data_IF_101162275849
#
_entry.id   IF_101162275849
#
_cell.length_a   1.000
_cell.length_b   1.000
_cell.length_c   1.000
_cell.angle_alpha   90.00
_cell.angle_beta   90.00
_cell.angle_gamma   90.00
#
_symmetry.space_group_name_H-M   'P 1'
#
loop_
_entity.id
_entity.type
_entity.pdbx_description
1 polymer ?
#
# COMPACT_ATOMS: atom_id res chain seq x y z
N UNK A 1 2.92 11.13 -24.55
CA UNK A 1 1.62 10.55 -24.25
C UNK A 1 1.06 10.95 -22.81
N UNK A 2 0.69 11.96 -22.35
CA UNK A 2 0.42 12.52 -20.68
C UNK A 2 -0.82 12.03 -20.96
N UNK A 3 -1.09 10.85 -19.70
CA UNK A 3 -2.23 10.33 -19.71
C UNK A 3 -2.89 11.28 -18.71
N UNK A 4 -3.73 12.15 -19.24
CA UNK A 4 -4.80 13.10 -18.64
C UNK A 4 -5.98 11.78 -18.47
N UNK A 5 -5.57 11.25 -16.92
CA UNK A 5 -6.50 10.24 -16.11
C UNK A 5 -7.52 11.94 -15.98
N UNK A 6 -8.91 11.88 -16.31
CA UNK A 6 -9.67 12.62 -16.45
C UNK A 6 -10.09 12.39 -14.66
N UNK A 7 -9.69 14.08 -13.65
CA UNK A 7 -10.24 13.88 -12.42
C UNK A 7 -12.18 14.01 -12.39
N UNK A 8 -12.23 12.59 -11.81
CA UNK A 8 -13.78 12.71 -11.60
C UNK A 8 -13.93 14.00 -11.17
N UNK A 9 -15.19 14.36 -11.52
CA UNK A 9 -15.85 15.83 -11.62
C UNK A 9 -16.36 15.39 -10.43
N UNK A 10 -16.48 16.70 -9.17
CA UNK A 10 -17.22 16.98 -7.71
C UNK A 10 -18.44 17.09 -8.25
N UNK A 11 -19.20 15.93 -7.59
CA UNK A 11 -20.52 15.71 -7.82
C UNK A 11 -20.84 14.99 -6.05
N UNK A 12 -22.06 15.74 -5.48
CA UNK A 12 -22.14 15.70 -4.00
C UNK A 12 -23.09 14.27 -4.14
N UNK A 13 -22.62 13.28 -3.57
CA UNK A 13 -23.40 12.11 -3.54
C UNK A 13 -24.48 12.02 -1.75
N UNK A 14 -24.98 11.26 -2.39
CA UNK A 14 -26.02 11.07 -1.34
C UNK A 14 -25.71 10.70 0.49
N UNK A 15 -24.47 9.70 0.20
CA UNK A 15 -23.89 9.45 1.30
C UNK A 15 -23.03 10.58 2.08
N UNK A 16 -22.23 11.78 1.09
CA UNK A 16 -21.98 13.14 1.84
C UNK A 16 -22.54 13.65 2.67
N UNK A 17 -23.44 14.01 2.11
CA UNK A 17 -24.83 14.56 3.00
C UNK A 17 -25.44 14.56 4.01
N UNK A 18 -24.97 12.59 4.39
CA UNK A 18 -25.42 12.00 5.12
C UNK A 18 -24.47 12.26 6.15
N UNK A 19 -22.82 11.99 5.79
CA UNK A 19 -22.18 11.89 6.78
C UNK A 19 -21.96 13.23 7.10
N UNK A 20 -22.43 14.31 6.54
CA UNK A 20 -21.59 15.85 7.18
C UNK A 20 -22.67 15.89 8.31
N UNK A 21 -24.57 15.95 7.73
CA UNK A 21 -25.03 15.83 8.77
C UNK A 21 -25.05 15.39 10.49
N UNK A 22 -24.55 14.21 10.04
CA UNK A 22 -24.28 13.38 11.05
C UNK A 22 -22.88 13.83 12.01
N UNK A 23 -21.63 14.29 11.06
CA UNK A 23 -20.84 15.00 11.89
C UNK A 23 -21.01 16.53 12.58
N UNK A 24 -22.58 16.80 12.09
CA UNK A 24 -22.47 18.28 12.27
C UNK A 24 -23.41 18.30 14.00
N UNK A 25 -24.42 16.80 13.69
CA UNK A 25 -25.17 16.12 15.08
C UNK A 25 -23.94 15.62 16.38
N UNK A 26 -22.80 14.94 15.62
CA UNK A 26 -21.76 14.81 16.16
C UNK A 26 -20.83 15.73 17.23
N UNK A 27 -20.98 16.94 16.56
CA UNK A 27 -20.34 17.86 16.91
C UNK A 27 -20.75 18.93 18.44
N UNK A 28 -19.68 19.12 19.38
CA UNK A 28 -20.14 20.31 19.86
C UNK A 28 -20.21 21.72 19.58
N UNK A 29 -19.70 21.97 18.56
CA UNK A 29 -19.83 23.07 17.78
C UNK A 29 -19.75 23.03 16.41
N UNK A 30 -21.22 23.23 15.46
CA UNK A 30 -21.56 22.64 14.58
C UNK A 30 -21.09 24.12 13.94
N UNK A 31 -20.40 24.02 12.53
CA UNK A 31 -20.08 25.01 11.58
C UNK A 31 -20.52 24.40 10.01
N UNK A 32 -20.90 25.23 9.07
CA UNK A 32 -20.55 25.44 7.71
C UNK A 32 -19.56 24.90 7.18
N UNK A 33 -18.53 25.17 7.99
CA UNK A 33 -16.78 24.65 7.81
C UNK A 33 -16.95 23.26 7.92
N UNK A 34 -17.39 22.83 9.04
CA UNK A 34 -17.13 21.53 9.66
C UNK A 34 -18.36 20.70 8.08
N UNK A 35 -19.62 21.32 8.36
CA UNK A 35 -20.25 20.44 6.70
C UNK A 35 -19.51 20.26 5.51
N UNK A 36 -18.99 21.63 5.17
CA UNK A 36 -17.93 21.20 4.02
C UNK A 36 -16.86 20.20 3.91
N UNK A 37 -16.41 20.60 4.78
CA UNK A 37 -14.99 19.64 5.19
C UNK A 37 -15.97 17.77 5.32
N UNK A 38 -16.60 17.95 5.60
CA UNK A 38 -17.30 16.29 5.59
C UNK A 38 -17.69 15.92 4.73
N UNK A 39 -18.06 17.39 3.96
CA UNK A 39 -18.76 16.56 2.07
C UNK A 39 -17.44 16.12 1.29
N UNK A 40 -16.61 16.93 1.72
CA UNK A 40 -14.87 17.10 0.75
C UNK A 40 -14.50 15.56 1.07
N UNK A 41 -14.35 15.02 2.84
CA UNK A 41 -13.20 13.97 2.79
C UNK A 41 -14.34 12.89 2.43
N UNK A 42 -15.82 12.63 2.76
CA UNK A 42 -15.99 11.49 1.97
C UNK A 42 -16.05 11.15 0.74
N UNK A 43 -16.20 12.70 -0.21
CA UNK A 43 -16.09 12.24 -1.56
C UNK A 43 -15.03 11.97 -2.27
N UNK A 44 -13.93 12.44 -1.89
CA UNK A 44 -12.65 12.08 -1.82
C UNK A 44 -12.68 11.02 -1.87
N UNK A 45 -13.15 9.97 -0.96
CA UNK A 45 -12.86 9.06 -0.60
C UNK A 45 -13.11 7.78 -1.81
N UNK A 46 -14.13 8.36 -2.06
CA UNK A 46 -15.10 7.89 -3.56
C UNK A 46 -13.99 7.59 -4.57
N UNK A 47 -13.25 8.53 -4.72
CA UNK A 47 -12.29 8.71 -5.97
C UNK A 47 -11.03 7.62 -5.81
N UNK A 48 -10.79 7.32 -3.97
CA UNK A 48 -9.60 6.41 -3.88
C UNK A 48 -8.66 7.55 -3.25
N UNK A 49 -8.80 8.47 -3.00
CA UNK A 49 -7.71 9.60 -2.13
C UNK A 49 -8.26 9.01 -0.92
N UNK A 50 -6.94 9.00 -0.20
CA UNK A 50 -6.50 8.65 1.74
C UNK A 50 -7.43 10.31 2.67
N UNK A 51 -6.91 11.32 2.37
CA UNK A 51 -7.07 12.20 2.54
C UNK A 51 -7.93 13.51 1.63
N UNK A 52 -7.78 14.53 2.13
CA UNK A 52 -8.26 15.74 1.63
C UNK A 52 -6.90 17.07 2.26
N UNK A 53 -6.00 17.54 0.99
CA UNK A 53 -5.61 18.36 1.28
C UNK A 53 -6.23 19.84 1.68
N UNK A 54 -6.18 20.41 2.87
CA UNK A 54 -7.61 21.33 2.78
C UNK A 54 -6.97 23.02 2.00
N UNK A 55 -5.61 23.10 2.03
CA UNK A 55 -5.02 24.04 1.43
C UNK A 55 -5.24 23.72 0.16
N UNK A 56 -5.69 23.41 -0.91
CA UNK A 56 -5.12 22.39 -1.92
C UNK A 56 -7.07 22.73 -2.98
N UNK A 57 -7.81 22.89 -1.72
CA UNK A 57 -9.44 23.12 -2.14
C UNK A 57 -9.74 24.37 -3.01
N UNK A 58 -10.09 24.32 -3.68
CA UNK A 58 -10.36 25.46 -4.81
C UNK A 58 -11.97 26.05 -4.55
N UNK A 59 -12.39 27.87 -5.12
CA UNK A 59 -13.68 27.67 -4.89
C UNK A 59 -14.59 26.75 -6.05
N UNK A 60 -14.43 26.16 -6.99
CA UNK A 60 -14.74 25.39 -7.72
C UNK A 60 -15.14 24.41 -7.06
N UNK A 61 -14.15 23.71 -6.03
CA UNK A 61 -14.45 22.21 -5.49
C UNK A 61 -15.82 22.24 -4.84
N UNK A 62 -15.70 23.27 -3.85
CA UNK A 62 -16.68 23.60 -2.67
C UNK A 62 -18.12 24.57 -3.11
N UNK A 63 -17.94 24.76 -4.30
CA UNK A 63 -18.93 25.51 -4.87
C UNK A 63 -20.00 23.87 -5.71
N UNK A 64 -19.34 22.90 -6.27
CA UNK A 64 -19.27 21.53 -6.56
C UNK A 64 -20.18 20.74 -5.25
N UNK A 65 -19.09 20.90 -4.28
CA UNK A 65 -20.14 20.28 -3.34
C UNK A 65 -20.98 20.89 -2.54
N UNK A 66 -21.88 21.70 -2.88
CA UNK A 66 -22.74 22.40 -2.64
C UNK A 66 -22.65 23.42 -1.96
N UNK A 67 -21.24 23.86 -1.38
CA UNK A 67 -20.69 24.78 -0.01
C UNK A 67 -20.79 26.34 -0.65
N UNK A 68 -20.91 27.19 -0.07
CA UNK A 68 -21.15 28.69 -0.55
C UNK A 68 -19.52 29.23 -0.90
N UNK A 69 -18.55 28.96 -0.59
CA UNK A 69 -17.63 29.46 -0.66
C UNK A 69 -16.37 28.83 0.07
N UNK A 70 -14.81 28.69 -0.27
CA UNK A 70 -14.04 28.47 0.37
C UNK A 70 -13.63 29.12 1.48
N UNK A 71 -13.24 28.34 2.79
CA UNK A 71 -13.01 29.45 4.04
C UNK A 71 -11.42 29.61 4.25
N UNK A 72 -11.21 30.82 4.84
CA UNK A 72 -9.75 31.20 4.85
C UNK A 72 -9.19 29.60 5.45
N UNK A 73 -8.55 29.32 5.21
CA UNK A 73 -7.59 28.38 5.82
C UNK A 73 -7.64 28.19 7.29
N UNK A 74 -6.66 29.08 8.04
CA UNK A 74 -6.72 29.68 8.93
C UNK A 74 -7.81 29.52 9.83
N UNK A 75 -9.02 29.77 9.62
CA UNK A 75 -10.19 29.90 9.63
C UNK A 75 -10.81 28.90 10.34
N UNK A 76 -10.53 28.22 8.85
CA UNK A 76 -11.66 26.64 9.05
C UNK A 76 -10.23 25.59 9.56
N UNK A 77 -9.22 25.63 9.57
CA UNK A 77 -8.66 24.64 10.70
C UNK A 77 -8.96 24.71 11.78
N UNK A 78 -9.11 26.51 12.84
CA UNK A 78 -9.65 26.45 13.43
C UNK A 78 -11.34 26.29 14.59
N UNK A 79 -11.81 26.17 13.25
CA UNK A 79 -13.64 25.77 13.45
C UNK A 79 -13.61 24.09 13.21
N UNK A 80 -12.69 23.68 12.41
CA UNK A 80 -12.71 21.98 12.78
C UNK A 80 -12.49 21.24 13.95
N UNK A 81 -11.27 22.12 14.42
CA UNK A 81 -10.52 21.70 15.45
C UNK A 81 -11.78 21.47 16.93
N UNK A 82 -12.31 23.10 17.25
CA UNK A 82 -13.18 23.54 17.89
C UNK A 82 -14.73 22.61 17.53
N UNK A 83 -14.68 21.80 16.90
CA UNK A 83 -15.65 20.93 16.17
C UNK A 83 -16.06 19.68 17.87
N UNK A 84 -14.98 19.62 18.12
CA UNK A 84 -15.52 18.12 19.06
C UNK A 84 -14.83 16.92 18.12
N UNK A 85 -15.43 16.58 17.20
CA UNK A 85 -15.32 15.60 16.07
C UNK A 85 -13.67 15.54 15.28
N UNK A 86 -13.24 17.04 15.23
CA UNK A 86 -11.98 16.78 14.21
C UNK A 86 -10.86 16.45 15.53
N UNK A 87 -9.84 15.60 16.01
CA UNK A 87 -8.95 15.38 16.04
C UNK A 87 -7.57 15.34 16.12
N UNK A 88 -6.64 15.61 16.70
CA UNK A 88 -4.94 15.25 15.76
C UNK A 88 -5.06 14.16 15.44
N UNK A 89 -3.45 13.67 15.37
CA UNK A 89 -3.22 12.71 14.99
C UNK A 89 -2.42 11.02 15.94
N UNK A 90 -3.30 10.26 16.01
CA UNK A 90 -3.54 9.70 16.94
C UNK A 90 -4.39 9.61 17.97
N UNK A 91 -5.49 10.38 17.69
CA UNK A 91 -6.70 10.68 18.80
C UNK A 91 -8.15 9.58 18.07
N UNK A 92 -8.62 9.66 18.76
CA UNK A 92 -10.02 8.87 18.38
C UNK A 92 -11.47 9.42 18.39
N UNK A 93 -11.15 10.43 17.15
CA UNK A 93 -11.93 11.25 16.59
C UNK A 93 -12.72 10.75 15.11
N UNK A 94 -14.04 11.16 14.71
CA UNK A 94 -14.50 10.51 13.64
C UNK A 94 -13.38 11.01 12.80
N UNK A 95 -12.82 11.91 12.62
CA UNK A 95 -12.09 12.83 11.85
C UNK A 95 -10.73 13.22 12.18
N UNK A 96 -9.64 13.23 11.53
CA UNK A 96 -8.40 13.36 12.07
C UNK A 96 -7.68 14.54 10.69
N UNK A 97 -7.44 15.71 11.59
CA UNK A 97 -6.40 16.91 11.03
C UNK A 97 -4.93 16.66 11.43
N UNK A 98 -4.53 16.63 9.77
CA UNK A 98 -2.96 16.35 10.67
C UNK A 98 -2.07 17.62 10.60
N UNK A 99 -0.66 17.86 10.75
CA UNK A 99 0.24 19.21 11.16
C UNK A 99 0.55 19.45 9.53
N UNK A 100 -0.08 18.80 8.62
CA UNK A 100 -0.07 19.85 7.02
C UNK A 100 -1.24 20.20 6.45
N UNK A 101 -2.37 20.09 7.50
CA UNK A 101 -3.63 20.85 7.31
C UNK A 101 -4.26 19.58 6.48
N UNK A 102 -3.71 18.59 6.38
CA UNK A 102 -4.92 17.19 5.27
C UNK A 102 -5.92 16.57 6.37
N UNK A 103 -7.13 16.66 6.16
CA UNK A 103 -8.05 15.93 6.46
C UNK A 103 -8.35 14.63 6.15
N UNK A 104 -8.92 13.55 6.94
CA UNK A 104 -8.62 12.59 7.07
C UNK A 104 -10.13 12.00 7.95
N UNK A 105 -10.70 10.82 6.84
CA UNK A 105 -11.50 9.83 8.04
C UNK A 105 -10.74 9.20 8.85
N UNK A 106 -11.02 9.23 10.07
CA UNK A 106 -10.02 8.60 11.00
C UNK A 106 -9.42 7.35 10.53
N UNK A 107 -10.17 6.09 10.09
CA UNK A 107 -9.74 5.04 9.88
C UNK A 107 -8.51 4.82 8.63
N UNK A 108 -8.75 5.85 8.00
CA UNK A 108 -7.57 5.58 6.67
C UNK A 108 -6.56 6.71 7.27
N UNK A 109 -6.66 7.64 8.38
CA UNK A 109 -5.39 8.25 8.56
C UNK A 109 -4.64 6.76 9.49
N UNK A 110 -5.49 5.91 10.26
CA UNK A 110 -4.49 4.86 10.87
C UNK A 110 -4.14 3.98 9.88
N UNK A 111 -4.29 3.88 8.61
CA UNK A 111 -4.19 3.11 7.72
C UNK A 111 -2.82 3.81 7.19
N UNK A 112 -2.85 4.50 6.84
CA UNK A 112 -1.89 5.48 6.41
C UNK A 112 -0.50 5.34 7.69
N UNK A 113 -0.64 5.45 8.60
CA UNK A 113 0.15 5.74 9.99
C UNK A 113 0.80 4.09 10.46
N UNK A 114 -0.24 3.37 10.08
CA UNK A 114 0.24 1.64 10.60
C UNK A 114 1.07 1.24 9.49
N UNK A 115 0.71 1.32 8.15
CA UNK A 115 1.58 1.17 7.05
C UNK A 115 2.96 2.00 7.37
N UNK A 116 3.03 3.35 7.20
CA UNK A 116 4.76 4.03 7.72
C UNK A 116 5.33 3.39 8.53
N UNK A 117 4.35 3.36 9.68
CA UNK A 117 5.08 2.70 11.09
C UNK A 117 5.71 1.30 10.63
N UNK A 118 4.73 0.53 10.23
CA UNK A 118 5.40 -0.98 9.46
C UNK A 118 6.76 -1.08 8.51
N UNK A 119 6.39 -0.56 7.47
CA UNK A 119 7.89 -0.16 6.73
C UNK A 119 9.41 0.22 7.39
N UNK A 120 8.75 1.22 8.22
CA UNK A 120 9.92 2.10 9.05
C UNK A 120 10.42 0.98 9.83
N UNK A 121 9.57 0.30 10.71
CA UNK A 121 10.46 -1.15 11.49
C UNK A 121 10.90 -2.13 10.43
N UNK A 122 10.40 -2.71 9.54
CA UNK A 122 11.18 -3.42 9.15
C UNK A 122 12.32 -2.82 7.99
N UNK A 123 12.26 -1.48 8.00
CA UNK A 123 13.89 -1.13 7.60
C UNK A 123 15.08 -1.01 8.46
N UNK A 124 14.40 -0.86 9.38
CA UNK A 124 15.55 -0.76 11.17
C UNK A 124 16.40 -1.98 11.38
N UNK A 125 15.50 -3.30 11.62
CA UNK A 125 14.96 -4.42 11.34
C UNK A 125 16.45 -4.90 10.37
N UNK A 126 17.89 -4.63 10.75
CA UNK A 126 18.70 -5.27 9.44
C UNK A 126 19.99 -5.48 10.14
N UNK A 127 19.97 -6.89 10.81
CA UNK A 127 21.07 -7.79 11.06
C UNK A 127 20.93 -8.13 9.38
N UNK A 128 21.97 -7.65 8.86
CA UNK A 128 22.79 -8.49 7.75
C UNK A 128 22.44 -9.82 7.46
N UNK A 129 21.16 -10.51 7.43
CA UNK A 129 21.37 -11.84 6.96
C UNK A 129 22.70 -12.52 6.99
N UNK A 130 23.81 -13.15 7.77
CA UNK A 130 24.66 -13.88 7.81
C UNK A 130 24.96 -14.58 6.18
N UNK A 131 25.61 -14.27 5.67
CA UNK A 131 25.82 -14.91 3.99
C UNK A 131 27.10 -14.77 3.64
N UNK A 132 27.76 -16.00 3.14
CA UNK A 132 29.16 -15.49 2.63
C UNK A 132 29.20 -14.96 1.30
N UNK A 133 29.45 -13.81 1.16
CA UNK A 133 29.90 -12.51 -0.10
C UNK A 133 30.70 -13.12 -0.96
N UNK A 134 31.21 -14.26 -1.16
CA UNK A 134 31.69 -15.11 -2.45
C UNK A 134 30.88 -15.94 -2.96
N UNK A 135 29.97 -16.10 -1.91
CA UNK A 135 29.05 -17.46 -2.63
C UNK A 135 28.02 -16.55 -3.38
N UNK A 136 27.21 -15.10 -2.80
CA UNK A 136 26.51 -14.71 -3.30
C UNK A 136 26.82 -13.64 -4.41
N UNK A 137 28.44 -13.63 -4.79
CA UNK A 137 28.71 -12.88 -6.09
C UNK A 137 28.75 -14.09 -6.87
N UNK A 138 28.83 -15.09 -6.89
CA UNK A 138 29.36 -16.12 -7.47
C UNK A 138 27.82 -17.07 -7.91
N UNK A 139 26.91 -16.12 -6.90
CA UNK A 139 25.36 -17.45 -7.48
C UNK A 139 24.82 -16.13 -8.38
N UNK A 140 25.00 -15.10 -8.06
CA UNK A 140 24.71 -13.68 -8.96
C UNK A 140 25.11 -13.99 -10.50
N UNK A 141 26.28 -13.72 -10.69
CA UNK A 141 27.10 -14.21 -11.43
C UNK A 141 25.98 -15.70 -12.48
N UNK A 142 26.12 -16.24 -11.68
CA UNK A 142 25.72 -17.51 -12.40
C UNK A 142 24.12 -17.60 -13.17
N UNK A 143 23.33 -16.68 -12.14
CA UNK A 143 22.14 -16.68 -12.26
C UNK A 143 21.57 -15.35 -13.34
N UNK A 144 22.15 -14.70 -13.34
CA UNK A 144 22.19 -13.09 -13.50
C UNK A 144 23.22 -13.08 -14.72
N UNK A 145 23.44 -13.79 -16.04
CA UNK A 145 24.04 -13.62 -17.12
C UNK A 145 23.86 -11.74 -17.47
N UNK A 146 24.76 -11.28 -18.01
CA UNK A 146 25.47 -10.11 -18.15
C UNK A 146 24.24 -9.17 -18.76
N UNK A 147 23.18 -9.10 -19.15
CA UNK A 147 22.23 -8.52 -19.88
C UNK A 147 20.87 -7.73 -18.99
N UNK A 148 21.16 -7.70 -17.34
CA UNK A 148 20.60 -7.09 -16.77
C UNK A 148 21.17 -6.40 -15.22
N UNK A 149 21.68 -5.15 -15.57
CA UNK A 149 22.65 -5.30 -14.12
C UNK A 149 21.51 -4.67 -12.97
N UNK A 150 20.56 -4.12 -13.70
CA UNK A 150 19.07 -3.83 -13.02
C UNK A 150 18.88 -4.91 -12.30
N UNK A 151 18.26 -6.16 -12.70
CA UNK A 151 17.93 -6.98 -12.58
C UNK A 151 18.89 -7.80 -11.12
N UNK A 152 20.80 -7.75 -11.20
CA UNK A 152 21.12 -8.22 -10.39
C UNK A 152 21.19 -7.39 -9.46
N UNK A 153 20.98 -5.49 -9.35
CA UNK A 153 21.01 -4.69 -8.46
C UNK A 153 19.69 -5.51 -7.28
N UNK A 154 18.77 -5.60 -7.96
CA UNK A 154 17.32 -5.88 -7.11
C UNK A 154 17.50 -7.05 -6.69
N UNK A 155 18.23 -8.02 -7.23
CA UNK A 155 18.04 -9.65 -6.54
C UNK A 155 19.14 -8.78 -5.39
N UNK A 156 20.46 -8.44 -4.97
CA UNK A 156 20.76 -8.15 -4.35
C UNK A 156 20.41 -7.28 -3.25
N UNK A 157 19.24 -6.24 -3.55
CA UNK A 157 18.72 -5.86 -2.76
C UNK A 157 18.10 -6.43 -1.82
N UNK A 158 17.43 -7.65 -2.64
CA UNK A 158 16.43 -8.12 -2.08
C UNK A 158 16.62 -9.64 -1.67
N UNK A 159 18.22 -9.91 -1.29
CA UNK A 159 18.47 -10.81 -0.25
C UNK A 159 19.24 -10.27 0.75
N UNK A 160 19.52 -9.24 0.81
CA UNK A 160 19.86 -8.35 1.47
C UNK A 160 18.96 -7.29 2.22
N UNK A 161 18.09 -7.10 2.18
CA UNK A 161 17.32 -6.22 2.61
C UNK A 161 15.74 -6.88 3.15
N UNK A 162 15.24 -7.36 4.16
CA UNK A 162 14.21 -7.66 4.51
C UNK A 162 12.82 -7.12 4.16
N UNK A 163 12.93 -5.57 3.89
CA UNK A 163 11.60 -5.32 2.33
C UNK A 163 12.35 -5.03 1.06
N UNK A 164 11.99 -5.15 -0.03
CA UNK A 164 12.62 -4.68 -1.25
C UNK A 164 11.38 -4.18 -2.03
N UNK A 165 11.31 -3.09 -2.89
CA UNK A 165 10.41 -3.04 -3.72
C UNK A 165 10.97 -2.96 -5.29
N UNK A 166 10.18 -3.45 -6.08
CA UNK A 166 11.35 -3.89 -7.25
C UNK A 166 10.14 -3.01 -8.20
N UNK A 167 10.09 -1.91 -8.88
CA UNK A 167 9.64 -1.33 -9.82
C UNK A 167 10.01 -1.28 -11.24
N UNK A 168 9.33 -1.01 -11.94
CA UNK A 168 9.68 -1.12 -13.44
C UNK A 168 8.32 -1.49 -14.62
N UNK A 169 8.77 -1.07 -15.62
CA UNK A 169 7.58 -0.70 -17.03
C UNK A 169 7.28 -2.36 -17.13
N UNK A 170 5.88 -2.22 -17.81
CA UNK A 170 5.65 -3.89 -18.27
C UNK A 170 6.69 -4.10 -19.19
N UNK A 171 6.64 -5.54 -19.39
CA UNK A 171 7.60 -6.32 -20.37
C UNK A 171 9.03 -6.52 -19.59
N UNK A 172 9.75 -5.87 -18.67
CA UNK A 172 10.95 -5.16 -18.22
C UNK A 172 11.72 -6.60 -17.37
N UNK A 173 10.35 -7.82 -17.26
CA UNK A 173 11.43 -9.15 -16.90
C UNK A 173 10.64 -8.95 -15.13
N UNK A 174 10.14 -8.40 -14.64
CA UNK A 174 10.00 -8.26 -13.18
C UNK A 174 9.64 -9.60 -12.40
N UNK A 175 8.66 -10.48 -13.12
CA UNK A 175 8.26 -11.42 -12.72
C UNK A 175 9.24 -12.61 -12.93
N UNK A 176 10.12 -12.55 -13.94
CA UNK A 176 11.49 -13.63 -14.14
C UNK A 176 12.43 -13.85 -13.10
N UNK A 177 12.76 -11.79 -12.60
CA UNK A 177 13.35 -11.59 -11.42
C UNK A 177 12.95 -12.10 -9.86
N UNK A 178 11.88 -11.85 -10.10
CA UNK A 178 11.07 -12.88 -8.69
C UNK A 178 11.47 -14.33 -8.44
N UNK A 179 11.74 -14.54 -9.46
CA UNK A 179 11.83 -16.33 -9.79
C UNK A 179 13.20 -16.27 -9.30
N UNK A 180 14.03 -15.57 -10.04
CA UNK A 180 15.44 -15.89 -10.02
C UNK A 180 16.24 -15.30 -8.51
N UNK A 181 14.94 -14.43 -8.05
CA UNK A 181 15.65 -14.05 -6.34
C UNK A 181 15.30 -15.35 -5.55
N UNK A 182 13.81 -15.85 -5.65
CA UNK A 182 13.72 -17.26 -5.10
C UNK A 182 14.71 -18.21 -5.49
N UNK A 183 15.16 -18.39 -6.23
CA UNK A 183 16.38 -19.56 -6.82
C UNK A 183 17.93 -18.80 -5.90
N UNK A 184 17.83 -17.41 -5.31
CA UNK A 184 18.94 -17.19 -5.20
C UNK A 184 19.11 -16.97 -3.99
N UNK A 185 18.16 -16.75 -3.33
CA UNK A 185 17.49 -17.11 -1.52
C UNK A 185 17.65 -18.73 -1.27
N UNK A 186 17.40 -19.59 -2.25
CA UNK A 186 17.61 -21.25 -2.15
C UNK A 186 18.43 -21.31 -2.13
N UNK A 187 19.58 -20.92 -2.84
CA UNK A 187 21.05 -21.31 -2.89
C UNK A 187 21.58 -20.76 -1.67
N UNK A 188 21.43 -19.62 -1.07
CA UNK A 188 22.32 -18.62 0.21
C UNK A 188 21.89 -19.79 1.33
N UNK A 189 20.59 -20.14 1.45
CA UNK A 189 20.03 -20.83 2.35
C UNK A 189 20.96 -22.48 2.92
N UNK A 190 21.40 -22.95 1.70
CA UNK A 190 22.25 -24.09 2.49
C UNK A 190 21.17 -25.15 2.33
N UNK A 191 21.34 -25.54 3.85
CA UNK A 191 20.60 -26.69 4.53
C UNK A 191 19.18 -26.17 5.03
N UNK A 192 19.27 -25.17 5.07
CA UNK A 192 18.14 -24.24 5.77
C UNK A 192 16.57 -24.04 4.50
N UNK A 193 15.62 -25.05 5.04
CA UNK A 193 14.47 -24.95 4.25
C UNK A 193 13.71 -23.29 4.33
N UNK A 194 13.32 -22.94 3.16
CA UNK A 194 12.88 -21.86 3.22
C UNK A 194 11.25 -21.77 2.54
N UNK A 195 10.28 -21.10 3.66
CA UNK A 195 8.94 -20.68 3.30
C UNK A 195 8.80 -19.89 2.63
N UNK A 196 8.50 -20.11 0.86
CA UNK A 196 7.65 -18.88 0.27
C UNK A 196 6.54 -18.24 0.22
N UNK A 197 5.72 -17.70 0.07
CA UNK A 197 4.42 -17.09 0.16
C UNK A 197 4.71 -16.14 -1.39
N UNK A 198 4.11 -16.68 -2.19
CA UNK A 198 3.70 -15.89 -3.92
C UNK A 198 2.32 -15.37 -3.46
N UNK A 199 2.00 -14.22 -3.68
CA UNK A 199 0.67 -13.41 -3.95
C UNK A 199 0.64 -12.32 -4.39
N UNK A 200 -0.50 -12.00 -5.41
CA UNK A 200 -1.03 -11.34 -6.29
C UNK A 200 -1.83 -10.78 -6.08
N UNK A 201 -2.68 -9.66 -6.74
CA UNK A 201 -3.84 -8.53 -6.00
C UNK A 201 -5.18 -9.78 -6.91
N UNK A 202 -4.86 -9.98 -7.71
CA UNK A 202 -5.80 -10.65 -8.67
C UNK A 202 -5.29 -12.11 -9.28
N UNK A 203 -6.74 -13.01 -9.25
CA UNK A 203 -6.40 -14.42 -9.58
C UNK A 203 -5.75 -14.88 -10.88
N UNK A 204 -6.21 -13.31 -11.58
CA UNK A 204 -5.08 -13.45 -13.22
C UNK A 204 -4.20 -13.55 -13.04
N UNK A 205 -3.52 -12.24 -12.20
CA UNK A 205 -1.95 -12.03 -11.83
C UNK A 205 -1.09 -13.10 -11.46
N UNK A 206 -2.09 -13.73 -10.23
CA UNK A 206 -1.38 -14.94 -9.39
C UNK A 206 -1.18 -15.96 -10.53
N UNK A 207 -2.01 -16.49 -11.55
CA UNK A 207 -2.45 -17.63 -12.19
C UNK A 207 -0.73 -17.17 -13.49
N UNK A 208 -0.65 -16.44 -13.50
CA UNK A 208 0.70 -15.55 -14.26
C UNK A 208 1.95 -15.97 -13.83
N UNK A 209 1.88 -15.03 -12.39
CA UNK A 209 2.86 -15.71 -11.82
C UNK A 209 3.59 -17.15 -11.30
N UNK A 210 1.89 -18.21 -11.09
CA UNK A 210 2.37 -19.45 -11.20
C UNK A 210 3.36 -19.90 -12.66
N UNK A 211 2.56 -19.83 -13.87
CA UNK A 211 3.14 -19.77 -15.43
C UNK A 211 4.46 -19.30 -15.27
N UNK A 212 4.85 -18.56 -14.71
CA UNK A 212 5.82 -17.55 -15.25
C UNK A 212 7.05 -18.63 -14.45
N UNK A 213 6.69 -18.63 -13.23
CA UNK A 213 7.66 -19.49 -12.09
C UNK A 213 7.87 -20.97 -12.95
N UNK A 214 6.88 -21.72 -13.85
CA UNK A 214 7.60 -23.17 -14.35
C UNK A 214 7.71 -22.92 -15.65
N UNK A 215 8.10 -21.83 -16.52
CA UNK A 215 8.50 -21.81 -17.66
C UNK A 215 10.00 -21.39 -17.19
N UNK A 216 10.31 -20.33 -16.17
CA UNK A 216 11.55 -19.65 -15.31
C UNK A 216 11.90 -20.63 -15.13
N UNK A 217 11.81 -21.99 -14.47
CA UNK A 217 12.60 -23.57 -14.21
C UNK A 217 12.97 -23.86 -15.09
N UNK A 218 12.41 -24.33 -15.93
CA UNK A 218 12.68 -25.28 -17.42
C UNK A 218 13.41 -24.52 -18.06
N UNK A 219 13.37 -23.29 -18.05
CA UNK A 219 14.54 -22.02 -19.19
C UNK A 219 15.76 -22.11 -18.57
N UNK A 220 15.99 -21.98 -17.23
CA UNK A 220 16.82 -21.47 -16.76
C UNK A 220 17.36 -23.29 -16.31
N UNK A 221 17.37 -24.23 -16.40
CA UNK A 221 17.64 -25.97 -15.84
C UNK A 221 18.06 -25.83 -14.57
N UNK A 222 17.26 -25.31 -14.02
CA UNK A 222 18.05 -25.38 -12.31
C UNK A 222 17.69 -26.63 -11.78
N UNK A 223 18.46 -26.57 -11.23
CA UNK A 223 19.04 -28.20 -10.31
C UNK A 223 18.00 -28.58 -9.44
N UNK A 224 17.25 -29.77 -9.40
CA UNK A 224 16.36 -30.40 -8.81
C UNK A 224 16.31 -29.92 -7.48
N UNK A 225 17.39 -29.68 -6.97
CA UNK A 225 17.74 -28.95 -5.42
C UNK A 225 16.81 -28.00 -4.96
N UNK A 226 17.23 -27.32 -6.21
CA UNK A 226 16.23 -25.59 -6.37
C UNK A 226 14.97 -25.72 -6.04
N UNK A 227 14.38 -26.37 -4.75
CA UNK A 227 12.69 -26.33 -4.98
C UNK A 227 11.85 -24.75 -5.03
N UNK A 228 11.66 -24.56 -6.10
CA UNK A 228 10.91 -23.33 -5.76
C UNK A 228 9.16 -22.84 -5.44
N UNK A 229 9.01 -22.00 -4.91
CA UNK A 229 7.52 -22.02 -4.89
C UNK A 229 6.71 -22.72 -5.88
N UNK A 230 5.95 -23.95 -5.47
CA UNK A 230 4.89 -24.16 -6.57
C UNK A 230 3.58 -23.32 -6.68
N UNK A 231 2.92 -22.78 -5.84
CA UNK A 231 1.93 -22.19 -6.05
C UNK A 231 1.85 -20.64 -6.08
N UNK A 232 0.77 -20.04 -6.25
CA UNK A 232 0.70 -18.27 -6.07
C UNK A 232 -0.82 -18.53 -6.00
N UNK A 233 -1.23 -17.45 -4.96
CA UNK A 233 -2.47 -17.18 -4.71
C UNK A 233 -2.98 -15.40 -4.50
N UNK A 234 -4.12 -15.20 -4.60
CA UNK A 234 -4.21 -13.88 -4.05
C UNK A 234 -4.41 -13.32 -2.80
N UNK A 235 -3.63 -12.14 -2.87
CA UNK A 235 -3.65 -11.73 -1.30
C UNK A 235 -4.42 -12.37 -0.25
N UNK A 236 -5.88 -11.82 -0.71
CA UNK A 236 -7.32 -12.40 0.30
C UNK A 236 -6.78 -13.74 0.33
N UNK A 237 -6.38 -14.43 -0.30
CA UNK A 237 -6.47 -15.88 -0.21
C UNK A 237 -5.40 -16.71 0.98
N UNK A 238 -4.53 -15.89 0.63
CA UNK A 238 -2.91 -15.80 1.35
C UNK A 238 -3.39 -15.33 2.93
N UNK A 239 -4.15 -14.70 3.19
CA UNK A 239 -4.60 -13.73 4.39
C UNK A 239 -6.00 -14.70 5.15
N UNK A 240 -6.39 -15.52 3.88
CA UNK A 240 -7.86 -16.36 5.05
C UNK A 240 -8.89 -15.61 4.69
N UNK A 241 -9.13 -14.19 4.23
CA UNK A 241 -10.68 -14.05 3.97
C UNK A 241 -11.63 -14.98 4.16
N UNK A 242 -11.97 -13.79 5.54
CA UNK A 242 -13.64 -14.84 6.12
C UNK A 242 -15.02 -14.04 5.79
N UNK A 243 -15.55 -14.93 4.91
CA UNK A 243 -17.00 -14.88 3.80
C UNK A 243 -17.22 -13.54 4.16
N UNK A 244 -18.26 -13.13 4.80
CA UNK A 244 -19.08 -11.74 5.05
C UNK A 244 -18.08 -10.85 6.00
N UNK A 245 -17.28 -10.53 5.87
CA UNK A 245 -16.14 -10.63 7.23
C UNK A 245 -15.18 -9.19 6.16
N UNK A 246 -15.00 -8.15 6.79
CA UNK A 246 -13.55 -7.65 6.70
C UNK A 246 -12.50 -7.90 7.44
N UNK A 247 -12.22 -9.06 7.90
CA UNK A 247 -11.07 -9.50 8.86
C UNK A 247 -10.58 -11.24 8.20
N UNK A 248 -9.39 -10.82 8.41
CA UNK A 248 -8.90 -12.12 7.74
C UNK A 248 -8.13 -13.24 9.17
N UNK A 249 -8.23 -14.49 8.23
CA UNK A 249 -7.87 -15.49 9.39
C UNK A 249 -6.25 -15.03 9.61
N UNK A 250 -5.52 -14.36 9.20
CA UNK A 250 -3.80 -14.20 9.13
C UNK A 250 -3.90 -13.04 9.67
N UNK A 251 -3.51 -11.84 11.01
CA UNK A 251 -3.34 -10.76 11.73
C UNK A 251 -2.19 -10.63 12.41
N UNK A 252 -1.70 -9.47 13.21
CA UNK A 252 -0.70 -9.61 13.79
C UNK A 252 -0.92 -10.22 15.10
N UNK A 253 -1.71 -11.25 15.63
CA UNK A 253 -2.37 -11.85 16.78
C UNK A 253 -1.68 -13.42 15.98
N UNK A 254 -2.44 -13.70 15.03
CA UNK A 254 -2.01 -14.70 14.00
C UNK A 254 -1.39 -14.78 12.65
N UNK A 255 -0.07 -14.56 13.04
CA UNK A 255 0.69 -14.25 11.41
C UNK A 255 0.60 -15.63 10.58
N UNK A 256 1.22 -15.23 9.62
CA UNK A 256 1.69 -15.81 8.40
C UNK A 256 2.86 -16.74 8.60
N UNK A 257 2.56 -18.34 8.75
CA UNK A 257 4.22 -19.06 8.99
C UNK A 257 5.15 -18.56 8.13
#
# INVERSE_FOLDING_TARGET
>A
MTFLMATPELEVHFIDQHFAALMNRLAKVSSPELELAAKLVSNFRERGDVCVALPAITSTDASKIGGPDVPPLKNWVRKLRASGVVGGPGEFTPLILDKADRLYLQRYWKYEDDLGRNLQARLRDNPMRDFNRTELAKNLEKLFPAQSDLQKVAAFVAVTSHLCVISGAPGTGKTRTIVLICALLIALAGKRELNFALAAPTGKAAARLKETIAQTRFSLRLPDEIKLPADASTIQRLLGAKGDSPHFRHDAKNPLL
#
